data_IF_443502637949
#
_entry.id   IF_443502637949
#
_cell.length_a   1.000
_cell.length_b   1.000
_cell.length_c   1.000
_cell.angle_alpha   90.00
_cell.angle_beta   90.00
_cell.angle_gamma   90.00
#
_symmetry.space_group_name_H-M   'P 1'
#
loop_
_entity.id
_entity.type
_entity.pdbx_description
1 polymer ?
#
# COMPACT_ATOMS: atom_id res chain seq x y z
N UNK A 1 34.92 2.55 25.01
CA UNK A 1 35.14 1.80 23.61
C UNK A 1 35.64 2.51 22.98
N UNK A 2 37.02 1.66 22.00
CA UNK A 2 37.79 2.52 21.91
C UNK A 2 37.93 2.77 20.11
N UNK A 3 38.13 4.08 19.91
CA UNK A 3 38.09 4.49 18.68
C UNK A 3 38.30 3.94 17.37
N UNK A 4 39.34 3.15 17.16
CA UNK A 4 40.00 2.05 16.48
C UNK A 4 38.90 0.95 16.38
N UNK A 5 38.12 0.12 17.24
CA UNK A 5 37.47 -0.50 16.75
C UNK A 5 36.06 -0.07 16.42
N UNK A 6 35.76 0.90 16.52
CA UNK A 6 34.30 1.76 15.60
C UNK A 6 34.91 1.96 13.91
N UNK A 7 36.51 2.44 13.86
CA UNK A 7 36.89 1.91 12.51
C UNK A 7 36.62 0.94 12.02
N UNK A 8 37.39 -0.36 12.63
CA UNK A 8 37.24 -1.63 11.91
C UNK A 8 35.55 -1.85 11.44
N UNK A 9 34.88 -1.33 12.49
CA UNK A 9 33.37 -1.91 12.41
C UNK A 9 32.77 -1.53 10.96
N UNK A 10 33.40 0.21 10.46
CA UNK A 10 32.56 0.84 9.53
C UNK A 10 33.24 0.58 8.08
N UNK A 11 34.50 -0.39 7.94
CA UNK A 11 35.31 -0.63 7.08
C UNK A 11 34.67 -2.32 6.70
N UNK A 12 33.88 -2.74 7.60
CA UNK A 12 33.88 -4.23 7.64
C UNK A 12 32.56 -4.21 6.45
N UNK A 13 31.56 -3.17 6.63
CA UNK A 13 29.97 -2.88 6.03
C UNK A 13 30.24 -2.59 4.54
N UNK A 14 31.68 -2.21 4.10
CA UNK A 14 31.59 -1.77 3.21
C UNK A 14 32.77 -2.78 2.19
N UNK A 15 33.34 -3.47 3.41
CA UNK A 15 34.13 -4.74 2.47
C UNK A 15 33.58 -5.32 1.31
N UNK A 16 33.81 -5.79 0.07
CA UNK A 16 33.71 -6.70 -0.90
C UNK A 16 33.15 -7.83 -0.17
N UNK A 17 31.93 -8.13 -0.39
CA UNK A 17 31.93 -9.80 -0.41
C UNK A 17 30.62 -10.35 -1.64
N UNK A 18 30.83 -11.71 -1.82
CA UNK A 18 30.23 -12.29 -3.09
C UNK A 18 29.03 -12.47 -2.32
N UNK A 19 28.25 -12.38 -3.09
CA UNK A 19 26.91 -12.76 -2.91
C UNK A 19 26.41 -14.43 -2.85
N UNK A 20 25.91 -14.80 -1.71
CA UNK A 20 25.59 -15.96 -2.18
C UNK A 20 24.43 -16.46 -2.78
N UNK A 21 24.68 -17.70 -3.67
CA UNK A 21 23.78 -18.25 -4.13
C UNK A 21 22.38 -18.99 -3.24
N UNK A 22 21.32 -18.71 -3.78
CA UNK A 22 20.36 -19.62 -3.42
C UNK A 22 20.20 -20.47 -5.17
N UNK A 23 19.36 -21.26 -4.12
CA UNK A 23 18.37 -22.73 -5.05
C UNK A 23 17.23 -22.25 -5.58
N UNK A 24 17.59 -21.90 -7.29
CA UNK A 24 15.98 -21.12 -8.28
C UNK A 24 15.10 -21.92 -7.98
N UNK A 25 14.89 -23.42 -8.12
CA UNK A 25 14.40 -23.93 -7.84
C UNK A 25 13.39 -23.71 -6.29
N UNK A 26 13.78 -23.55 -5.62
CA UNK A 26 13.27 -23.26 -4.02
C UNK A 26 12.25 -21.74 -4.26
N UNK A 27 13.60 -20.82 -4.89
CA UNK A 27 13.05 -19.28 -4.88
C UNK A 27 11.69 -18.98 -5.83
N UNK A 28 11.83 -20.43 -7.08
CA UNK A 28 10.38 -20.04 -8.07
C UNK A 28 9.48 -20.36 -6.83
N UNK A 29 9.30 -21.06 -6.49
CA UNK A 29 7.90 -21.97 -5.99
C UNK A 29 7.65 -21.24 -4.34
N UNK A 30 9.02 -20.27 -4.07
CA UNK A 30 7.99 -19.35 -2.71
C UNK A 30 8.05 -18.12 -3.98
N UNK A 31 8.22 -17.63 -4.41
CA UNK A 31 8.13 -16.32 -5.21
C UNK A 31 6.19 -16.60 -5.74
N UNK A 32 6.58 -18.12 -6.35
CA UNK A 32 4.90 -18.26 -6.95
C UNK A 32 4.02 -17.94 -5.34
N UNK A 33 3.95 -18.56 -4.54
CA UNK A 33 3.04 -18.35 -3.19
C UNK A 33 3.04 -17.29 -2.81
N UNK A 34 4.15 -17.10 -2.89
CA UNK A 34 4.11 -14.60 -2.55
C UNK A 34 2.90 -14.80 -3.48
N UNK A 35 3.32 -14.33 -4.94
CA UNK A 35 2.53 -13.88 -5.47
C UNK A 35 0.60 -14.46 -5.64
N UNK A 36 0.49 -15.64 -4.98
CA UNK A 36 -1.06 -15.82 -4.48
C UNK A 36 -1.53 -15.58 -3.77
N UNK A 37 -0.54 -15.06 -2.53
CA UNK A 37 -1.04 -14.43 -1.53
C UNK A 37 -1.09 -12.74 -1.50
N UNK A 38 -0.65 -12.02 -2.66
CA UNK A 38 -0.63 -10.92 -2.49
C UNK A 38 -2.00 -10.32 -3.53
N UNK A 39 -2.10 -11.56 -4.26
CA UNK A 39 -3.13 -10.89 -5.14
C UNK A 39 -4.42 -10.86 -4.00
N UNK A 40 -4.31 -11.90 -2.86
CA UNK A 40 -5.56 -11.43 -1.48
C UNK A 40 -5.30 -10.18 -0.41
N UNK A 41 -4.38 -9.50 -0.96
CA UNK A 41 -4.29 -8.88 0.77
C UNK A 41 -4.27 -6.96 -0.41
N UNK A 42 -4.90 -7.29 -2.15
CA UNK A 42 -5.46 -6.05 -2.61
C UNK A 42 -6.62 -5.89 -2.13
N UNK A 43 -7.01 -4.77 -1.09
CA UNK A 43 -8.00 -3.89 -0.24
C UNK A 43 -9.18 -3.24 -1.15
N UNK A 44 -9.16 -3.96 -2.71
CA UNK A 44 -9.93 -3.10 -3.75
C UNK A 44 -11.28 -4.35 -4.51
N UNK A 45 -11.32 -5.91 -3.16
CA UNK A 45 -12.79 -6.28 -3.86
C UNK A 45 -14.09 -6.01 -4.01
N UNK A 46 -14.42 -4.30 -3.42
CA UNK A 46 -15.38 -3.62 -3.26
C UNK A 46 -15.28 -2.23 -4.42
N UNK A 47 -13.99 -2.07 -4.68
CA UNK A 47 -14.30 -1.19 -5.41
C UNK A 47 -14.88 -0.99 -7.08
N UNK A 48 -15.30 -0.79 -7.86
CA UNK A 48 -16.05 -0.69 -8.98
C UNK A 48 -15.59 0.21 -9.75
N UNK A 49 -14.37 0.20 -10.09
CA UNK A 49 -13.32 1.66 -10.92
C UNK A 49 -14.71 2.19 -12.24
N UNK A 50 -15.61 1.20 -12.78
CA UNK A 50 -16.95 1.49 -13.90
C UNK A 50 -17.72 2.79 -13.22
N UNK A 51 -17.72 3.01 -12.22
CA UNK A 51 -18.87 3.84 -11.58
C UNK A 51 -18.22 5.17 -11.76
N UNK A 52 -18.91 6.33 -12.70
CA UNK A 52 -18.77 7.78 -12.93
C UNK A 52 -19.35 8.21 -11.16
N UNK A 53 -18.39 8.80 -10.93
CA UNK A 53 -18.14 9.56 -9.93
C UNK A 53 -18.96 11.03 -10.03
N UNK A 54 -20.22 11.74 -9.53
CA UNK A 54 -20.18 12.60 -9.20
C UNK A 54 -19.14 14.29 -8.77
N UNK A 55 -18.22 14.86 -9.41
CA UNK A 55 -17.75 15.81 -9.18
C UNK A 55 -17.72 16.24 -7.97
N UNK A 56 -19.31 17.21 -7.81
CA UNK A 56 -19.82 17.55 -6.70
C UNK A 56 -19.72 17.03 -5.52
N UNK A 57 -19.79 15.40 -5.67
CA UNK A 57 -19.63 14.73 -4.21
C UNK A 57 -18.71 14.88 -3.92
N UNK A 58 -17.64 14.48 -4.25
CA UNK A 58 -16.05 14.38 -4.14
C UNK A 58 -15.73 15.88 -3.75
N UNK A 59 -16.04 16.66 -4.77
CA UNK A 59 -15.40 18.18 -3.57
C UNK A 59 -16.25 18.72 -2.59
N UNK A 60 -17.36 18.17 -2.28
CA UNK A 60 -18.47 18.27 -0.83
C UNK A 60 -17.62 16.64 0.21
N UNK A 61 -17.20 16.10 0.23
CA UNK A 61 -16.19 15.11 0.93
C UNK A 61 -14.97 15.89 1.35
N UNK A 62 -14.16 15.91 -0.01
CA UNK A 62 -12.79 17.18 0.56
C UNK A 62 -13.28 18.26 0.89
N UNK A 63 -13.60 18.93 0.89
CA UNK A 63 -14.12 20.27 1.50
C UNK A 63 -14.74 20.26 3.11
N UNK A 64 -15.72 19.34 3.43
CA UNK A 64 -16.38 18.61 4.84
C UNK A 64 -15.03 17.60 5.99
N UNK A 65 -14.68 17.11 4.95
CA UNK A 65 -13.56 16.59 6.03
C UNK A 65 -12.09 16.25 5.60
N UNK A 66 -12.16 17.36 5.06
CA UNK A 66 -10.12 17.77 4.60
C UNK A 66 -9.89 16.58 4.29
N UNK A 67 -10.16 15.61 3.57
CA UNK A 67 -9.40 15.11 3.07
C UNK A 67 -8.88 14.75 1.61
N UNK A 68 -7.91 14.08 1.46
CA UNK A 68 -7.51 13.84 -0.01
C UNK A 68 -8.46 13.64 -1.48
N UNK A 69 -8.42 13.98 -2.23
CA UNK A 69 -9.26 13.48 -3.42
C UNK A 69 -9.66 12.17 -3.40
N UNK A 70 -7.84 11.34 -3.42
CA UNK A 70 -7.99 10.31 -3.78
C UNK A 70 -8.79 9.42 -2.56
N UNK A 71 -8.67 9.76 -1.23
CA UNK A 71 -9.90 9.08 -0.56
C UNK A 71 -11.26 9.32 -0.90
N UNK A 72 -11.81 11.02 -0.73
CA UNK A 72 -12.97 10.98 -0.97
C UNK A 72 -13.43 9.90 -2.27
N UNK A 73 -12.87 9.99 -3.11
CA UNK A 73 -13.27 9.21 -4.85
C UNK A 73 -13.18 7.80 -4.32
N UNK A 74 -12.37 6.92 -3.39
CA UNK A 74 -12.14 5.56 -2.72
C UNK A 74 -13.29 5.58 -1.79
N UNK A 75 -13.70 6.26 -1.23
CA UNK A 75 -15.08 6.15 -0.44
C UNK A 75 -16.00 6.00 -1.12
N UNK A 76 -16.57 6.93 -2.17
CA UNK A 76 -17.63 6.88 -3.32
C UNK A 76 -17.54 5.88 -4.02
N UNK A 77 -16.22 5.04 -4.44
CA UNK A 77 -16.08 3.52 -5.42
C UNK A 77 -16.68 2.61 -4.47
N UNK A 78 -16.37 2.53 -3.28
CA UNK A 78 -16.97 1.75 -2.41
C UNK A 78 -18.34 1.80 -2.20
N UNK A 79 -19.15 2.85 -1.82
CA UNK A 79 -20.06 3.07 -1.51
C UNK A 79 -20.91 3.04 -2.98
N UNK A 80 -20.81 2.60 -4.23
CA UNK A 80 -21.39 3.20 -5.50
C UNK A 80 -21.94 4.09 -5.68
N UNK A 81 -21.07 5.19 -5.41
CA UNK A 81 -21.56 6.64 -5.77
C UNK A 81 -22.15 6.94 -4.70
N UNK A 82 -22.67 7.07 -3.16
CA UNK A 82 -23.42 6.93 -2.66
C UNK A 82 -22.73 8.15 -1.70
N UNK A 83 -23.43 9.55 -1.71
CA UNK A 83 -22.56 10.36 -0.96
C UNK A 83 -23.02 10.22 0.70
N UNK A 84 -23.98 9.78 0.93
CA UNK A 84 -24.54 10.01 2.47
C UNK A 84 -23.58 8.50 3.22
N UNK A 85 -23.88 7.43 2.37
CA UNK A 85 -23.21 5.82 2.77
C UNK A 85 -21.52 6.46 2.66
N UNK A 86 -20.88 6.83 1.47
CA UNK A 86 -19.58 7.34 1.97
C UNK A 86 -18.91 7.93 3.37
N UNK A 87 -20.13 9.24 3.33
CA UNK A 87 -19.65 9.91 4.73
C UNK A 87 -19.70 9.09 5.97
N UNK A 88 -20.56 8.48 6.39
CA UNK A 88 -20.84 7.45 6.87
C UNK A 88 -19.46 6.77 6.98
N UNK A 89 -19.20 5.76 6.28
CA UNK A 89 -18.05 5.16 6.27
C UNK A 89 -17.02 6.00 6.28
N UNK A 90 -16.42 7.09 6.51
CA UNK A 90 -15.35 7.95 6.71
C UNK A 90 -15.41 8.45 7.99
N UNK A 91 -17.04 7.94 8.64
CA UNK A 91 -16.78 8.89 9.89
C UNK A 91 -16.83 7.58 10.93
N UNK A 92 -17.60 6.98 10.64
CA UNK A 92 -17.58 5.55 11.38
C UNK A 92 -16.13 4.54 11.82
N UNK A 93 -15.44 4.22 10.66
CA UNK A 93 -14.23 3.50 10.06
C UNK A 93 -13.43 3.87 11.68
#
# INVERSE_FOLDING_TARGET
MNASAANASVEAVTDFHEAKEMDLSKTQEALANLHSHEEDEVEDEDMDMSIKLDPASVATIVDELEVDKEVAEKALRRNKGDLTEALRSLITA
#
